data_IF_456127395396
#
_entry.id   IF_456127395396
#
_cell.length_a   1.000
_cell.length_b   1.000
_cell.length_c   1.000
_cell.angle_alpha   90.00
_cell.angle_beta   90.00
_cell.angle_gamma   90.00
#
_symmetry.space_group_name_H-M   'P 1'
#
loop_
_entity.id
_entity.type
_entity.pdbx_description
1 polymer ?
#
# COMPACT_ATOMS: atom_id res chain seq x y z
N UNK A 1 -13.74 -29.17 -24.91
CA UNK A 1 -14.68 -28.59 -23.26
C UNK A 1 -13.98 -28.58 -22.35
N UNK A 2 -13.37 -27.10 -22.25
CA UNK A 2 -13.23 -26.14 -21.24
C UNK A 2 -13.97 -26.93 -19.63
N UNK A 3 -13.34 -27.92 -19.08
CA UNK A 3 -14.00 -28.13 -17.73
C UNK A 3 -13.69 -26.94 -16.52
N UNK A 4 -14.68 -26.05 -16.11
CA UNK A 4 -14.33 -24.96 -15.66
C UNK A 4 -14.78 -25.70 -14.65
N UNK A 5 -14.35 -25.75 -13.58
CA UNK A 5 -14.76 -25.88 -12.00
C UNK A 5 -15.30 -25.52 -11.68
N UNK A 6 -16.29 -25.97 -10.90
CA UNK A 6 -17.49 -25.46 -10.67
C UNK A 6 -17.25 -24.13 -9.40
N UNK A 7 -17.73 -22.71 -9.52
CA UNK A 7 -17.81 -21.61 -8.67
C UNK A 7 -17.15 -21.71 -7.60
N UNK A 8 -18.41 -23.03 -6.63
CA UNK A 8 -17.63 -23.24 -5.30
C UNK A 8 -16.26 -23.62 -5.27
N UNK A 9 -16.04 -24.61 -5.68
CA UNK A 9 -14.52 -25.24 -6.28
C UNK A 9 -13.32 -23.81 -6.51
N UNK A 10 -13.90 -23.22 -7.51
CA UNK A 10 -12.43 -22.15 -7.72
C UNK A 10 -12.35 -21.41 -7.16
N UNK A 11 -13.46 -20.97 -5.83
CA UNK A 11 -13.74 -20.12 -5.11
C UNK A 11 -13.44 -20.48 -3.55
N UNK A 12 -13.56 -21.88 -3.45
CA UNK A 12 -12.92 -22.32 -1.80
C UNK A 12 -12.36 -23.11 -1.41
N UNK A 13 -12.11 -24.68 -2.88
CA UNK A 13 -11.32 -25.57 -2.92
C UNK A 13 -9.96 -25.01 -2.77
N UNK A 14 -10.06 -24.46 -4.24
CA UNK A 14 -8.90 -24.16 -4.60
C UNK A 14 -7.59 -23.28 -3.75
N UNK A 15 -8.26 -21.93 -3.39
CA UNK A 15 -7.48 -20.94 -2.24
C UNK A 15 -7.32 -22.20 -1.08
N UNK A 16 -7.50 -22.91 -0.38
CA UNK A 16 -7.85 -24.03 0.81
C UNK A 16 -6.67 -25.20 0.23
N UNK A 17 -6.64 -25.83 -1.17
CA UNK A 17 -5.64 -26.48 -1.59
C UNK A 17 -4.39 -25.92 -1.60
N UNK A 18 -4.65 -24.59 -1.70
CA UNK A 18 -2.80 -23.79 -2.05
C UNK A 18 -2.61 -23.66 -0.69
N UNK A 19 -3.01 -23.31 0.50
CA UNK A 19 -3.00 -23.15 1.76
C UNK A 19 -2.30 -24.29 2.79
N UNK A 20 -3.00 -25.36 2.29
CA UNK A 20 -2.92 -26.42 2.87
C UNK A 20 -1.27 -26.88 2.51
N UNK A 21 -0.99 -26.83 0.91
CA UNK A 21 0.16 -27.08 0.11
C UNK A 21 1.37 -26.29 0.92
N UNK A 22 0.86 -25.17 0.86
CA UNK A 22 1.74 -24.19 1.64
C UNK A 22 2.32 -24.49 2.98
N UNK A 23 1.51 -24.79 4.05
CA UNK A 23 1.50 -25.14 4.91
C UNK A 23 2.37 -26.79 5.42
N UNK A 24 1.90 -26.93 4.46
CA UNK A 24 2.12 -28.88 4.16
C UNK A 24 4.15 -28.23 4.19
N UNK A 25 4.28 -27.92 2.93
CA UNK A 25 5.36 -27.56 2.19
C UNK A 25 6.10 -26.65 4.05
N UNK A 26 5.72 -25.45 4.09
CA UNK A 26 6.72 -25.10 5.33
C UNK A 26 6.85 -26.10 6.47
N UNK A 27 5.61 -26.67 6.82
CA UNK A 27 5.81 -27.28 8.11
C UNK A 27 6.80 -28.47 7.99
N UNK A 28 6.78 -29.15 6.26
CA UNK A 28 8.05 -30.14 6.03
C UNK A 28 9.36 -29.78 6.55
N UNK A 29 9.61 -27.85 5.98
CA UNK A 29 10.78 -27.42 6.37
C UNK A 29 11.28 -27.21 7.44
N UNK A 30 10.46 -26.94 8.51
CA UNK A 30 10.35 -26.78 10.14
C UNK A 30 10.88 -28.03 10.78
N UNK A 31 10.10 -29.37 9.99
CA UNK A 31 10.28 -30.80 10.51
C UNK A 31 12.15 -31.34 10.53
N UNK A 32 12.42 -30.95 8.83
CA UNK A 32 13.99 -30.84 8.60
C UNK A 32 14.42 -30.45 9.07
N UNK A 33 14.00 -28.94 10.41
CA UNK A 33 14.95 -28.24 10.83
C UNK A 33 15.12 -28.95 12.77
N UNK A 34 14.45 -30.05 12.52
CA UNK A 34 14.54 -30.27 13.73
C UNK A 34 13.70 -29.91 15.03
N UNK A 35 12.79 -28.55 14.42
CA UNK A 35 11.57 -28.08 15.01
C UNK A 35 10.15 -28.63 14.83
N UNK A 36 9.47 -28.63 15.87
CA UNK A 36 7.66 -29.42 15.68
C UNK A 36 7.12 -28.55 15.07
N UNK A 37 6.23 -29.26 13.88
CA UNK A 37 5.87 -27.82 12.89
C UNK A 37 4.48 -27.25 13.63
N UNK A 38 3.84 -28.62 14.58
CA UNK A 38 2.90 -28.09 15.14
C UNK A 38 2.93 -26.84 16.34
N UNK A 39 3.85 -26.89 17.11
CA UNK A 39 4.59 -26.44 17.98
C UNK A 39 4.62 -24.73 16.87
N UNK A 40 5.72 -24.65 16.34
CA UNK A 40 5.92 -23.47 15.27
C UNK A 40 4.36 -22.65 15.20
N UNK A 41 3.60 -23.57 14.50
CA UNK A 41 2.29 -23.00 13.76
C UNK A 41 1.46 -22.68 14.83
N UNK A 42 1.45 -23.43 16.18
CA UNK A 42 1.10 -22.48 17.49
C UNK A 42 1.53 -21.41 17.92
N UNK A 43 2.70 -21.20 17.89
CA UNK A 43 3.24 -20.08 18.56
C UNK A 43 2.73 -19.09 17.09
N UNK A 44 2.96 -19.16 15.76
CA UNK A 44 2.66 -18.07 14.85
C UNK A 44 1.19 -17.58 14.89
N UNK A 45 0.39 -18.89 15.24
CA UNK A 45 -1.62 -18.23 15.19
C UNK A 45 -1.54 -17.12 16.67
N UNK A 46 -0.44 -17.77 17.86
CA UNK A 46 -0.79 -17.44 19.39
C UNK A 46 0.07 -15.57 19.42
N UNK A 47 1.13 -15.79 18.60
CA UNK A 47 1.80 -14.69 18.08
C UNK A 47 0.74 -13.40 17.20
N UNK A 48 0.40 -14.27 16.08
CA UNK A 48 0.02 -13.36 15.51
C UNK A 48 -1.90 -12.66 15.63
N UNK A 49 -2.52 -13.52 16.34
CA UNK A 49 -3.62 -13.50 16.45
C UNK A 49 -4.65 -13.41 17.96
N UNK A 50 -3.98 -14.04 18.48
CA UNK A 50 -4.31 -14.55 19.81
C UNK A 50 -4.10 -13.82 20.77
N UNK A 51 -2.76 -13.35 20.94
CA UNK A 51 -1.37 -12.04 21.54
C UNK A 51 -2.57 -10.94 21.25
N UNK A 52 -2.33 -10.12 21.58
CA UNK A 52 -3.22 -8.49 21.25
C UNK A 52 -1.80 -7.62 21.01
N UNK A 53 -0.88 -7.49 21.44
CA UNK A 53 0.20 -6.72 20.97
C UNK A 53 0.35 -7.55 19.71
N UNK A 54 0.87 -8.90 19.42
CA UNK A 54 0.47 -9.31 18.36
C UNK A 54 -0.20 -8.86 16.93
N UNK A 55 -1.39 -9.22 17.43
CA UNK A 55 -2.36 -8.51 16.89
C UNK A 55 -2.09 -7.21 16.07
N UNK A 56 -1.89 -6.24 16.97
CA UNK A 56 -1.83 -4.78 16.66
C UNK A 56 -0.92 -4.68 16.23
N UNK A 57 1.22 -5.13 16.23
CA UNK A 57 1.25 -5.05 14.90
C UNK A 57 0.92 -5.97 13.42
N UNK A 58 0.18 -6.58 13.58
CA UNK A 58 -0.55 -7.45 12.20
C UNK A 58 -1.38 -6.61 12.06
N UNK A 59 -2.41 -5.83 12.62
CA UNK A 59 -2.93 -4.77 12.33
C UNK A 59 -2.30 -3.62 11.63
N UNK A 60 -1.13 -2.95 11.87
CA UNK A 60 -0.03 -2.51 11.80
C UNK A 60 0.58 -2.41 10.37
N UNK A 61 0.73 -3.48 10.12
CA UNK A 61 1.38 -3.51 8.90
C UNK A 61 0.38 -4.18 7.99
N UNK A 62 -0.81 -4.90 8.27
CA UNK A 62 -1.90 -4.78 7.04
C UNK A 62 -2.44 -3.33 6.98
N UNK A 63 -1.99 -1.82 7.85
CA UNK A 63 -2.60 -0.91 7.07
C UNK A 63 -2.02 -0.19 6.20
N UNK A 64 -0.82 -0.40 6.18
CA UNK A 64 0.47 -0.25 4.59
C UNK A 64 0.12 -0.70 3.78
N UNK A 65 0.25 -2.16 3.80
CA UNK A 65 -0.27 -3.49 2.75
C UNK A 65 -1.77 -3.14 2.42
N UNK A 66 -2.79 -2.63 2.67
CA UNK A 66 -4.14 -2.07 2.63
C UNK A 66 -3.62 -1.42 1.20
N UNK A 67 -2.86 -0.13 1.60
CA UNK A 67 -3.03 1.12 0.57
C UNK A 67 -2.20 0.62 0.07
N UNK A 68 -1.38 -0.47 -0.16
CA UNK A 68 -0.15 -0.62 -1.95
C UNK A 68 -1.35 -1.64 -2.69
N UNK A 69 -2.19 -2.54 -1.75
CA UNK A 69 -2.75 -3.14 -2.19
C UNK A 69 -4.31 -2.94 -3.19
N UNK A 70 -4.33 -1.82 -2.72
CA UNK A 70 -5.56 -0.93 -3.28
C UNK A 70 -4.85 -0.13 -4.36
N UNK A 71 -3.75 0.60 -4.43
CA UNK A 71 -2.73 0.87 -5.12
C UNK A 71 -2.51 0.28 -6.62
N UNK A 72 -2.31 -0.70 -6.09
CA UNK A 72 -2.23 -1.55 -7.71
C UNK A 72 -3.71 -1.84 -8.12
N UNK A 73 -4.65 -2.06 -7.07
CA UNK A 73 -6.02 -3.23 -7.72
C UNK A 73 -6.91 -2.11 -8.20
N UNK A 74 -6.59 -0.72 -8.24
CA UNK A 74 -7.44 0.43 -8.78
C UNK A 74 -6.52 1.10 -10.49
N UNK A 75 -5.03 0.43 -10.32
CA UNK A 75 -4.52 0.26 -11.66
C UNK A 75 -4.63 -0.67 -12.59
N UNK A 76 -5.05 -1.99 -11.92
CA UNK A 76 -5.29 -3.08 -12.43
C UNK A 76 -6.85 -3.25 -13.35
N UNK A 77 -7.77 -2.25 -12.51
CA UNK A 77 -9.25 -2.22 -12.76
C UNK A 77 -9.19 -1.63 -14.19
N UNK A 78 -7.90 -0.61 -14.35
CA UNK A 78 -7.83 -0.20 -15.86
C UNK A 78 -7.45 -0.78 -16.90
N UNK A 79 -6.75 -1.86 -16.28
CA UNK A 79 -5.92 -2.82 -17.13
C UNK A 79 -4.63 -2.70 -17.11
N UNK A 80 -4.16 -1.78 -16.00
CA UNK A 80 -3.18 -1.45 -15.71
C UNK A 80 -1.93 -2.59 -14.96
N UNK A 81 -1.01 -2.71 -15.51
CA UNK A 81 0.16 -3.64 -13.82
C UNK A 81 1.24 -2.62 -14.01
N UNK A 82 0.75 -1.71 -12.57
CA UNK A 82 1.31 -0.57 -12.47
C UNK A 82 2.36 -1.80 -11.04
N UNK A 83 3.60 -1.36 -11.35
CA UNK A 83 4.99 -2.33 -9.95
C UNK A 83 5.30 -1.17 -9.68
N UNK A 84 5.09 0.24 -9.67
CA UNK A 84 5.55 1.65 -9.49
C UNK A 84 5.36 2.01 -7.67
N UNK A 85 4.09 1.20 -7.10
CA UNK A 85 3.90 1.45 -6.05
C UNK A 85 4.90 1.97 -4.87
N UNK A 86 6.25 1.14 -5.19
CA UNK A 86 7.27 1.53 -3.97
C UNK A 86 7.52 2.65 -4.15
N UNK A 87 7.96 3.46 -5.53
CA UNK A 87 8.37 4.33 -5.82
C UNK A 87 7.54 5.82 -5.35
N UNK A 88 5.96 5.25 -5.66
CA UNK A 88 5.26 6.11 -5.29
C UNK A 88 4.99 6.83 -4.10
N UNK A 89 5.42 5.51 -3.02
CA UNK A 89 5.39 5.87 -1.97
C UNK A 89 6.35 6.43 -1.24
N UNK A 90 7.88 5.84 -1.41
CA UNK A 90 8.84 7.34 -1.47
C UNK A 90 8.56 8.77 -1.40
N UNK A 91 7.93 8.74 -2.94
CA UNK A 91 7.73 10.11 -3.04
C UNK A 91 6.46 10.72 -2.26
N UNK A 92 5.30 9.72 -1.87
CA UNK A 92 4.75 10.49 -1.15
C UNK A 92 5.08 10.59 0.35
N UNK A 93 6.05 9.59 0.80
CA UNK A 93 6.66 9.79 2.40
C UNK A 93 7.76 11.22 2.28
N UNK A 94 8.35 11.63 1.07
CA UNK A 94 8.75 12.71 0.93
C UNK A 94 7.74 13.88 1.03
N UNK A 95 6.43 13.98 0.48
CA UNK A 95 6.02 14.92 0.53
C UNK A 95 5.33 15.13 1.55
N UNK A 96 4.96 14.05 2.60
CA UNK A 96 4.77 14.07 4.10
C UNK A 96 5.79 14.83 4.59
N UNK A 97 7.10 14.45 4.63
CA UNK A 97 8.23 14.85 5.43
C UNK A 97 7.87 15.97 5.41
N UNK A 98 8.40 16.69 4.24
CA UNK A 98 8.71 18.37 4.14
C UNK A 98 7.25 19.13 4.47
N UNK A 99 5.97 18.62 4.71
CA UNK A 99 5.36 18.98 5.08
C UNK A 99 5.15 19.41 6.43
N UNK A 100 5.42 18.37 7.22
CA UNK A 100 5.76 17.93 8.08
C UNK A 100 6.67 18.56 9.04
N UNK A 101 8.16 19.10 8.25
CA UNK A 101 8.90 19.56 8.88
C UNK A 101 8.99 21.06 8.60
N UNK A 102 8.07 21.53 7.96
CA UNK A 102 7.59 22.43 7.22
C UNK A 102 6.77 23.67 8.63
N UNK A 103 6.10 22.89 9.29
CA UNK A 103 4.65 22.87 9.89
C UNK A 103 4.97 22.52 11.45
N UNK A 104 5.53 21.34 11.66
CA UNK A 104 5.35 20.85 12.93
C UNK A 104 5.57 22.03 14.10
N UNK A 105 6.55 22.81 13.85
CA UNK A 105 7.35 24.20 14.84
C UNK A 105 5.71 25.03 15.01
N UNK A 106 5.27 25.02 13.96
CA UNK A 106 3.44 26.65 13.93
C UNK A 106 2.73 25.83 14.15
N UNK A 107 2.07 24.89 13.66
CA UNK A 107 0.78 24.57 13.69
C UNK A 107 0.22 23.68 14.63
N UNK A 108 -1.32 23.22 14.78
CA UNK A 108 -1.52 22.42 15.89
C UNK A 108 -1.74 21.27 15.48
N UNK A 109 -1.66 19.76 15.86
CA UNK A 109 -1.63 18.26 15.64
C UNK A 109 -3.01 18.38 14.52
N UNK A 110 -3.70 18.88 15.00
CA UNK A 110 -5.59 19.16 14.20
C UNK A 110 -5.37 19.43 12.62
N UNK A 111 -4.34 20.43 12.35
CA UNK A 111 -4.13 21.10 10.98
C UNK A 111 -2.48 20.16 10.30
N UNK A 112 -2.09 19.63 10.88
CA UNK A 112 -0.28 18.94 10.65
C UNK A 112 -1.04 17.61 10.16
N UNK A 113 -1.83 16.75 10.90
CA UNK A 113 -2.14 15.24 10.67
C UNK A 113 -3.17 15.02 9.11
N UNK A 114 -4.25 16.24 8.77
CA UNK A 114 -4.35 16.24 7.97
C UNK A 114 -3.53 16.63 6.55
N UNK A 115 -2.79 17.87 6.48
CA UNK A 115 -1.99 18.67 5.51
C UNK A 115 -1.05 17.69 5.47
N UNK A 116 -0.53 16.56 6.70
CA UNK A 116 0.75 15.40 6.39
C UNK A 116 0.03 14.58 5.17
N UNK A 117 -1.09 13.89 5.78
CA UNK A 117 -1.77 12.82 5.10
C UNK A 117 -1.84 13.61 3.00
N UNK A 118 -2.50 14.73 2.99
CA UNK A 118 -2.59 15.11 1.70
C UNK A 118 -1.41 15.35 0.85
N UNK A 119 -0.72 15.83 1.75
CA UNK A 119 0.76 16.04 0.83
C UNK A 119 1.16 14.42 0.42
N UNK A 120 1.02 13.76 0.83
CA UNK A 120 1.30 12.29 0.93
C UNK A 120 0.56 11.74 -0.44
N UNK A 121 -0.64 11.62 -0.22
CA UNK A 121 -1.03 11.68 -1.21
C UNK A 121 -0.93 12.35 -2.80
N UNK A 122 -0.81 13.61 -2.73
CA UNK A 122 -0.38 14.33 -4.25
C UNK A 122 0.76 14.70 -4.16
N UNK A 123 2.05 13.92 -3.53
CA UNK A 123 3.31 13.58 -3.69
C UNK A 123 3.04 12.24 -4.78
N UNK A 124 2.49 11.13 -3.78
CA UNK A 124 2.04 9.66 -4.51
C UNK A 124 1.43 9.87 -5.80
N UNK A 125 0.61 10.79 -6.08
CA UNK A 125 -0.68 11.18 -7.47
C UNK A 125 0.43 11.63 -8.17
N UNK A 126 1.09 12.82 -8.27
CA UNK A 126 2.27 13.59 -8.59
C UNK A 126 3.31 12.64 -9.28
N UNK A 127 3.95 11.66 -8.63
CA UNK A 127 4.81 10.58 -8.93
C UNK A 127 4.22 9.58 -10.11
N UNK A 128 3.25 9.40 -9.67
CA UNK A 128 2.37 7.77 -10.77
C UNK A 128 1.59 8.79 -11.83
N UNK A 129 1.81 9.83 -11.77
CA UNK A 129 0.99 10.79 -13.08
C UNK A 129 1.96 11.03 -14.38
N UNK A 130 3.37 10.76 -14.33
CA UNK A 130 4.09 10.80 -14.95
C UNK A 130 4.37 9.82 -15.77
N UNK A 131 4.67 8.02 -15.06
CA UNK A 131 4.15 6.89 -15.98
C UNK A 131 2.88 6.86 -16.64
N UNK A 132 2.19 7.72 -16.04
CA UNK A 132 0.70 7.25 -16.64
C UNK A 132 0.25 8.11 -17.56
N UNK A 133 0.46 9.35 -17.88
CA UNK A 133 0.83 10.04 -18.75
C UNK A 133 1.58 9.62 -20.08
N UNK A 134 2.65 8.61 -19.77
CA UNK A 134 3.49 8.49 -21.30
C UNK A 134 3.02 7.16 -21.72
N UNK A 135 2.51 5.86 -20.93
CA UNK A 135 1.49 5.02 -20.93
C UNK A 135 0.16 5.86 -21.84
N UNK A 136 -0.30 6.97 -21.55
CA UNK A 136 -1.82 7.50 -22.21
C UNK A 136 -1.71 8.04 -24.01
N UNK A 137 -0.36 8.77 -23.97
CA UNK A 137 -0.03 9.56 -24.81
C UNK A 137 1.25 9.11 -25.56
N UNK A 138 2.29 8.67 -25.11
CA UNK A 138 3.52 7.65 -25.75
C UNK A 138 3.26 6.71 -26.05
N UNK A 139 2.63 5.86 -25.64
CA UNK A 139 1.92 4.31 -25.70
C UNK A 139 3.44 3.49 -24.82
N UNK A 140 3.91 4.22 -23.93
CA UNK A 140 5.03 3.52 -23.23
C UNK A 140 4.89 2.58 -22.27
N UNK A 141 5.41 1.23 -22.21
CA UNK A 141 4.72 0.36 -21.56
C UNK A 141 4.45 0.63 -19.95
N UNK A 142 3.60 0.33 -18.99
CA UNK A 142 3.45 0.86 -18.19
C UNK A 142 4.28 0.24 -16.59
N UNK A 143 4.71 -1.19 -16.91
CA UNK A 143 5.68 -1.96 -16.12
C UNK A 143 6.58 -1.79 -16.08
N UNK A 144 7.30 -1.26 -17.76
CA UNK A 144 8.73 -1.16 -17.72
C UNK A 144 8.97 0.49 -17.09
N UNK A 145 8.22 1.20 -17.50
CA UNK A 145 8.10 2.67 -16.96
C UNK A 145 8.05 2.97 -15.30
N UNK A 146 7.34 2.34 -15.03
CA UNK A 146 6.99 1.97 -13.11
C UNK A 146 7.93 1.55 -12.33
N UNK A 147 8.40 0.41 -12.83
CA UNK A 147 9.67 0.03 -12.33
C UNK A 147 11.12 1.19 -12.53
N UNK A 148 11.23 1.99 -13.84
CA UNK A 148 12.22 2.65 -13.90
C UNK A 148 12.12 3.44 -12.83
N UNK A 149 10.78 4.24 -12.62
CA UNK A 149 10.70 5.39 -11.79
C UNK A 149 10.90 4.70 -10.34
N UNK A 150 10.65 3.82 -10.09
CA UNK A 150 10.94 3.03 -8.50
C UNK A 150 12.88 3.41 -8.48
N UNK A 151 13.47 2.99 -9.20
CA UNK A 151 14.97 3.40 -8.99
C UNK A 151 15.36 4.88 -8.75
N UNK A 152 14.40 5.68 -10.20
CA UNK A 152 14.90 7.41 -10.10
C UNK A 152 14.33 7.95 -8.71
N UNK A 153 13.16 7.36 -7.88
CA UNK A 153 12.35 7.23 -7.08
C UNK A 153 13.34 7.00 -5.66
N UNK A 154 14.38 5.74 -5.66
CA UNK A 154 14.95 5.84 -4.39
C UNK A 154 16.10 6.60 -4.61
N UNK A 155 16.87 6.73 -5.67
CA UNK A 155 18.18 7.30 -5.67
C UNK A 155 17.94 9.08 -5.92
N UNK A 156 16.81 9.40 -5.89
CA UNK A 156 16.51 10.83 -5.83
C UNK A 156 16.18 11.26 -4.24
N UNK A 157 15.33 10.31 -3.25
CA UNK A 157 15.15 9.96 -1.90
C UNK A 157 16.66 10.52 -1.32
N UNK A 158 17.62 9.15 -1.68
CA UNK A 158 18.81 9.70 -1.37
C UNK A 158 19.87 10.65 -1.39
N UNK A 159 19.93 11.08 -2.63
CA UNK A 159 20.41 12.78 -2.94
C UNK A 159 19.52 13.77 -2.70
N UNK A 160 17.98 13.91 -2.00
CA UNK A 160 17.45 14.38 -0.82
C UNK A 160 17.92 14.88 0.35
N UNK A 161 18.10 13.43 1.04
CA UNK A 161 18.02 13.30 2.09
C UNK A 161 19.71 13.50 2.81
N UNK A 162 20.37 13.39 2.03
CA UNK A 162 21.97 13.45 2.00
C UNK A 162 22.28 14.80 1.72
N UNK A 163 21.73 15.32 0.96
CA UNK A 163 21.95 17.06 0.79
C UNK A 163 21.00 17.85 1.40
N UNK A 164 19.82 17.58 1.76
CA UNK A 164 19.07 18.50 2.94
C UNK A 164 18.42 18.28 4.03
N UNK A 165 18.29 17.01 3.83
CA UNK A 165 17.33 16.36 5.34
C UNK A 165 18.64 15.99 6.44
N UNK A 166 19.57 15.78 6.12
CA UNK A 166 20.65 15.53 7.20
C UNK A 166 20.79 16.57 8.58
N UNK A 167 20.21 16.63 9.94
CA UNK A 167 20.34 17.62 11.15
C UNK A 167 22.08 17.83 11.12
N UNK A 168 22.45 19.24 11.04
CA UNK A 168 23.70 19.20 11.47
C UNK A 168 24.21 18.44 12.51
N UNK A 169 25.94 18.11 12.21
CA UNK A 169 26.67 17.44 13.44
C UNK A 169 25.55 15.77 12.75
N UNK A 170 24.97 15.25 12.62
CA UNK A 170 24.61 14.11 12.09
C UNK A 170 25.36 13.62 11.17
N UNK A 171 25.58 12.41 10.77
CA UNK A 171 26.04 11.28 9.76
C UNK A 171 24.62 10.21 9.60
N UNK A 172 23.79 10.19 10.44
CA UNK A 172 22.09 8.97 9.51
C UNK A 172 21.88 9.50 8.16
N UNK A 173 21.67 9.09 8.03
CA UNK A 173 20.96 9.15 6.30
C UNK A 173 19.80 9.31 6.45
N UNK A 174 19.17 10.03 7.60
CA UNK A 174 17.31 10.38 7.92
C UNK A 174 17.22 11.81 7.92
N UNK A 175 15.78 12.00 8.26
CA UNK A 175 15.37 13.55 8.54
C UNK A 175 15.94 13.72 9.77
N UNK A 176 15.77 14.88 10.62
CA UNK A 176 15.52 14.93 11.68
C UNK A 176 13.58 14.45 12.30
N UNK A 177 13.88 14.61 13.78
CA UNK A 177 12.67 13.44 14.29
C UNK A 177 12.02 14.79 14.50
N UNK A 178 10.46 14.45 14.06
CA UNK A 178 9.63 15.02 14.16
C UNK A 178 8.55 15.55 15.22
N UNK A 179 8.89 16.62 15.50
CA UNK A 179 7.57 17.23 16.92
C UNK A 179 6.37 16.49 16.85
N UNK A 180 6.56 15.40 18.65
CA UNK A 180 5.54 15.30 18.73
C UNK A 180 4.01 15.24 18.70
N UNK A 181 3.80 16.64 18.11
CA UNK A 181 2.86 17.23 17.69
C UNK A 181 1.80 16.64 16.37
N UNK A 182 3.31 16.24 15.12
CA UNK A 182 3.14 15.14 14.13
C UNK A 182 3.04 13.99 14.36
N UNK A 183 3.00 13.39 15.58
CA UNK A 183 2.83 11.79 15.93
C UNK A 183 1.45 11.63 15.22
N UNK A 184 1.53 10.53 14.84
CA UNK A 184 -0.16 9.76 14.58
C UNK A 184 -0.79 9.48 16.38
N UNK A 185 -2.06 9.35 17.05
CA UNK A 185 -2.66 9.08 18.11
C UNK A 185 -2.49 7.50 17.60
N UNK A 186 -1.87 6.85 18.55
CA UNK A 186 -1.76 5.18 18.46
C UNK A 186 -3.05 4.77 18.95
N UNK A 187 -3.77 3.49 18.64
CA UNK A 187 -5.22 3.31 18.71
C UNK A 187 -4.95 2.98 20.01
N UNK A 188 -3.39 1.95 20.78
CA UNK A 188 -3.78 2.08 22.47
C UNK A 188 -4.21 2.53 23.13
N UNK A 189 -4.13 4.31 22.91
CA UNK A 189 -4.56 4.99 23.86
C UNK A 189 -6.00 4.96 24.36
N UNK A 190 -6.85 4.47 23.03
CA UNK A 190 -8.23 4.69 23.63
C UNK A 190 -8.54 3.15 23.44
N UNK A 191 -7.86 1.79 23.21
CA UNK A 191 -7.73 0.48 23.52
C UNK A 191 -6.93 0.09 24.08
N UNK A 192 -6.52 0.37 25.41
CA UNK A 192 -5.58 -0.41 26.20
C UNK A 192 -5.25 -2.10 26.11
N UNK A 193 -6.38 -2.76 25.87
CA UNK A 193 -6.61 -3.90 25.53
C UNK A 193 -5.44 -4.52 24.55
N UNK A 194 -5.18 -3.51 23.84
CA UNK A 194 -4.17 -4.10 22.25
C UNK A 194 -2.57 -3.86 23.00
N UNK A 195 -1.99 -3.50 24.07
CA UNK A 195 -0.88 -2.88 24.78
C UNK A 195 -0.55 -2.11 23.62
N UNK A 196 1.14 -2.01 23.95
CA UNK A 196 2.32 -0.67 23.52
C UNK A 196 2.13 -0.81 21.99
N UNK A 197 1.19 -1.29 21.16
CA UNK A 197 1.23 -1.51 19.97
C UNK A 197 1.80 -0.23 18.81
N UNK A 198 2.12 -0.38 17.58
CA UNK A 198 2.52 0.90 16.68
C UNK A 198 1.10 1.05 16.41
N UNK A 199 0.12 0.21 16.33
CA UNK A 199 -1.19 0.40 15.53
C UNK A 199 -1.78 1.70 15.86
N UNK A 200 -2.11 2.68 14.96
CA UNK A 200 -2.38 3.65 14.50
C UNK A 200 -3.50 4.08 13.77
N UNK A 201 -3.90 5.38 13.87
CA UNK A 201 -5.29 6.06 12.94
C UNK A 201 -5.16 5.37 11.80
N UNK A 202 -4.17 5.50 10.72
CA UNK A 202 -3.79 4.89 9.73
C UNK A 202 -4.47 3.76 9.74
N UNK A 203 -4.87 2.58 9.97
CA UNK A 203 -5.68 1.29 10.14
C UNK A 203 -6.99 2.17 9.51
N UNK A 204 -7.18 3.01 10.28
CA UNK A 204 -8.97 3.56 10.06
C UNK A 204 -9.26 4.27 8.93
N UNK A 205 -8.20 4.83 8.35
CA UNK A 205 -7.87 5.66 7.12
C UNK A 205 -8.23 4.42 6.45
N UNK A 206 -7.09 3.50 6.28
CA UNK A 206 -6.99 1.90 5.50
C UNK A 206 -8.29 1.24 4.89
N UNK A 207 -9.47 1.56 6.24
CA UNK A 207 -10.33 0.59 6.07
C UNK A 207 -11.59 1.48 5.73
N UNK A 208 -11.54 2.76 5.67
CA UNK A 208 -12.16 3.72 4.77
C UNK A 208 -11.68 4.07 3.39
N UNK A 209 -10.55 3.86 3.12
CA UNK A 209 -10.10 3.85 1.54
C UNK A 209 -10.22 2.53 1.32
N UNK A 210 -10.91 1.24 1.68
CA UNK A 210 -11.55 -0.13 1.35
C UNK A 210 -12.59 0.09 0.60
N UNK A 211 -13.53 1.36 1.81
CA UNK A 211 -15.16 1.26 1.47
C UNK A 211 -14.86 2.25 0.27
N UNK A 212 -13.84 3.24 0.12
CA UNK A 212 -13.96 3.75 -0.69
C UNK A 212 -14.14 3.65 -2.42
N UNK A 213 -13.02 2.81 -1.95
CA UNK A 213 -12.71 2.03 -3.45
C UNK A 213 -13.51 1.20 -4.34
N UNK A 214 -14.40 0.38 -3.00
CA UNK A 214 -15.22 -0.65 -3.16
C UNK A 214 -16.50 0.19 -3.70
N UNK A 215 -16.61 1.81 -3.14
CA UNK A 215 -18.21 2.01 -3.36
C UNK A 215 -17.83 2.70 -4.96
N UNK A 216 -16.35 3.31 -5.53
CA UNK A 216 -16.10 4.02 -6.61
C UNK A 216 -15.74 3.34 -7.81
N UNK A 217 -15.54 1.97 -7.51
CA UNK A 217 -15.30 1.02 -8.34
C UNK A 217 -16.25 0.10 -9.00
N UNK A 218 -17.22 -0.41 -7.92
CA UNK A 218 -18.37 -0.96 -8.00
C UNK A 218 -20.14 -0.44 -8.20
N UNK A 219 -19.91 0.70 -7.70
CA UNK A 219 -21.49 1.48 -7.59
C UNK A 219 -21.24 2.94 -8.08
N UNK A 220 -20.16 3.40 -9.02
CA UNK A 220 -20.30 4.18 -9.79
C UNK A 220 -20.12 4.40 -11.20
N UNK A 221 -20.42 5.18 -12.26
CA UNK A 221 -20.38 5.30 -13.49
C UNK A 221 -19.07 5.60 -14.01
N UNK A 222 -18.05 6.10 -13.18
CA UNK A 222 -16.56 6.39 -13.41
C UNK A 222 -16.04 4.71 -13.47
N UNK A 223 -16.02 4.07 -12.00
CA UNK A 223 -16.15 2.86 -12.02
C UNK A 223 -15.85 1.69 -12.99
N UNK A 224 -17.73 2.25 -13.56
CA UNK A 224 -17.86 1.31 -14.76
C UNK A 224 -17.23 1.63 -16.03
N UNK A 225 -16.43 2.83 -15.87
CA UNK A 225 -15.77 3.15 -17.67
C UNK A 225 -14.55 2.62 -17.16
N UNK A 226 -14.06 2.61 -15.98
CA UNK A 226 -12.58 2.32 -15.45
C UNK A 226 -12.59 0.63 -15.71
N UNK A 227 -13.52 -0.33 -15.16
CA UNK A 227 -13.48 -1.43 -15.72
C UNK A 227 -13.86 -1.68 -17.04
N UNK A 228 -14.40 -1.35 -17.69
CA UNK A 228 -14.99 -1.59 -19.35
C UNK A 228 -13.18 -1.32 -19.81
N UNK A 229 -12.93 -0.15 -19.61
CA UNK A 229 -11.48 -0.01 -20.30
C UNK A 229 -10.62 -0.88 -20.02
N UNK A 230 -10.14 -1.85 -18.88
CA UNK A 230 -9.29 -2.71 -18.80
C UNK A 230 -9.67 -3.80 -19.29
N UNK A 231 -10.66 -4.18 -19.39
CA UNK A 231 -11.73 -5.35 -20.04
C UNK A 231 -11.33 -5.51 -21.77
N UNK A 232 -11.65 -4.06 -22.32
CA UNK A 232 -11.58 -4.56 -23.57
C UNK A 232 -11.18 -2.65 -24.11
N UNK A 233 -10.16 -2.16 -23.87
CA UNK A 233 -9.77 -1.06 -24.57
C UNK A 233 -10.18 0.02 -26.04
N UNK A 234 -10.36 -0.99 -26.72
CA UNK A 234 -11.14 -0.33 -28.22
C UNK A 234 -12.82 -0.60 -27.90
N UNK A 235 -13.40 -1.86 -26.76
CA UNK A 235 -14.35 -1.48 -27.02
C UNK A 235 -14.74 -0.23 -25.93
N UNK A 236 -14.21 -0.29 -24.86
CA UNK A 236 -14.35 1.29 -23.99
C UNK A 236 -14.21 2.31 -25.15
N UNK A 237 -13.20 2.86 -25.89
CA UNK A 237 -13.08 3.79 -27.08
C UNK A 237 -14.58 3.80 -27.81
N UNK A 238 -14.69 2.74 -28.41
CA UNK A 238 -15.51 3.04 -29.06
C UNK A 238 -17.43 3.02 -28.40
N UNK A 239 -17.41 2.90 -27.21
CA UNK A 239 -18.24 3.24 -26.26
C UNK A 239 -18.24 4.79 -25.46
N UNK A 240 -17.23 5.73 -26.38
CA UNK A 240 -16.99 6.77 -26.03
C UNK A 240 -16.40 6.98 -24.61
N UNK A 241 -15.25 6.07 -24.11
CA UNK A 241 -14.44 6.20 -22.56
C UNK A 241 -13.35 6.72 -23.52
N UNK A 242 -12.90 7.95 -22.78
CA UNK A 242 -11.84 8.60 -23.19
C UNK A 242 -10.20 7.68 -22.29
N UNK A 243 -9.70 6.75 -23.00
CA UNK A 243 -8.96 6.15 -22.57
C UNK A 243 -7.70 6.39 -21.94
N UNK A 244 -7.05 8.04 -22.58
CA UNK A 244 -5.90 8.07 -22.12
C UNK A 244 -6.27 9.05 -20.19
N UNK A 245 -7.21 9.81 -20.49
CA UNK A 245 -8.11 10.74 -19.22
C UNK A 245 -8.38 8.95 -18.22
N UNK A 246 -8.61 7.68 -18.71
CA UNK A 246 -9.20 6.57 -17.36
C UNK A 246 -7.92 6.05 -17.34
N UNK A 247 -6.63 5.94 -17.58
CA UNK A 247 -4.94 5.50 -17.62
C UNK A 247 -4.58 6.61 -16.56
N UNK A 248 -4.61 8.13 -16.92
CA UNK A 248 -3.63 9.19 -16.41
C UNK A 248 -4.62 9.15 -14.62
N UNK A 249 -6.24 9.37 -14.37
CA UNK A 249 -6.83 8.93 -13.66
C UNK A 249 -6.44 8.22 -12.31
N UNK A 250 -6.80 6.92 -13.26
CA UNK A 250 -6.43 5.68 -12.57
C UNK A 250 -4.78 5.43 -12.05
N UNK A 251 -3.89 5.91 -12.34
CA UNK A 251 -2.22 5.76 -11.93
C UNK A 251 -2.26 7.20 -10.90
N UNK A 252 -3.20 8.15 -11.25
CA UNK A 252 -3.06 9.13 -10.16
C UNK A 252 -3.28 8.91 -8.87
N UNK A 253 -4.64 7.78 -8.82
CA UNK A 253 -5.28 7.40 -7.42
C UNK A 253 -4.59 6.14 -7.03
N UNK A 254 -3.89 5.62 -7.48
CA UNK A 254 -2.37 4.65 -7.44
C UNK A 254 -1.88 5.07 -6.71
N UNK A 255 -1.13 6.32 -7.41
CA UNK A 255 0.07 7.30 -6.69
C UNK A 255 -0.45 7.32 -5.25
N UNK A 256 -1.89 7.90 -5.51
CA UNK A 256 -1.97 8.78 -4.19
C UNK A 256 -2.29 7.61 -3.28
N UNK A 257 -2.86 6.24 -3.34
CA UNK A 257 -3.25 5.43 -2.39
C UNK A 257 -1.46 4.78 -1.81
N UNK A 258 -0.71 4.71 -2.89
CA UNK A 258 0.79 3.85 -2.59
C UNK A 258 1.08 5.21 -1.80
N UNK A 259 0.94 6.54 -1.91
CA UNK A 259 1.97 7.90 -0.91
C UNK A 259 1.75 7.58 0.43
N UNK A 260 0.13 7.44 0.19
CA UNK A 260 -0.73 7.12 2.03
C UNK A 260 -0.54 5.89 2.63
N UNK A 261 0.22 5.09 2.02
CA UNK A 261 0.86 3.78 2.62
C UNK A 261 1.61 4.10 3.69
N UNK A 262 2.90 5.56 3.22
CA UNK A 262 3.89 5.67 4.20
C UNK A 262 3.37 6.91 5.24
N UNK A 263 2.31 7.52 5.77
CA UNK A 263 1.26 7.93 6.74
C UNK A 263 1.34 6.67 8.26
N UNK A 264 1.34 5.18 7.70
CA UNK A 264 1.50 4.91 8.86
C UNK A 264 2.86 4.19 9.11
N UNK A 265 3.82 4.24 8.22
CA UNK A 265 5.01 3.97 8.79
C UNK A 265 5.60 5.18 9.06
N UNK A 266 5.60 6.05 8.56
CA UNK A 266 6.84 7.45 8.97
C UNK A 266 5.90 8.01 10.10
N UNK A 267 4.58 8.61 9.77
CA UNK A 267 3.90 9.84 11.27
C UNK A 267 3.32 8.20 12.65
N UNK A 268 3.56 7.04 11.83
CA UNK A 268 3.14 6.47 13.44
C UNK A 268 3.80 5.53 13.55
N UNK A 269 5.07 5.12 13.16
CA UNK A 269 6.27 4.49 13.92
C UNK A 269 7.36 4.82 13.93
N UNK A 270 8.14 5.60 12.63
CA UNK A 270 9.56 6.21 12.92
C UNK A 270 9.84 7.22 13.38
N UNK A 271 8.69 8.16 12.89
CA UNK A 271 8.62 10.02 13.34
C UNK A 271 9.84 10.54 12.42
N UNK A 272 10.41 10.07 11.75
CA UNK A 272 11.46 10.33 10.49
C UNK A 272 11.52 10.08 9.60
N UNK A 273 11.71 10.68 8.43
CA UNK A 273 12.05 9.95 7.04
C UNK A 273 13.47 9.01 7.02
N UNK A 274 13.43 7.93 6.94
CA UNK A 274 14.83 6.89 6.54
C UNK A 274 14.55 6.61 5.28
N UNK A 275 15.98 6.26 4.44
CA UNK A 275 16.02 5.47 3.72
C UNK A 275 15.66 3.97 3.98
N UNK A 276 15.28 3.55 2.50
CA UNK A 276 14.81 2.46 2.24
C UNK A 276 13.10 1.71 3.39
N UNK A 277 12.59 2.66 3.75
CA UNK A 277 11.12 2.63 4.74
C UNK A 277 10.24 2.06 4.17
N UNK A 278 9.91 1.99 3.01
CA UNK A 278 9.29 1.26 1.85
C UNK A 278 9.31 -0.10 1.83
N UNK A 279 10.58 -0.45 1.99
CA UNK A 279 11.13 -2.40 2.61
C UNK A 279 9.82 -3.20 2.29
N UNK A 280 9.69 -2.64 0.80
CA UNK A 280 9.30 -3.93 -0.28
C UNK A 280 7.38 -3.61 -0.23
N UNK A 281 7.07 -3.41 0.58
CA UNK A 281 5.49 -3.12 0.58
C UNK A 281 5.19 -2.73 -0.62
N UNK A 282 5.45 -1.99 -1.54
CA UNK A 282 4.85 -1.63 -2.78
C UNK A 282 4.97 -2.83 -3.68
N UNK A 283 5.94 -3.63 -3.59
CA UNK A 283 5.48 -5.02 -4.23
C UNK A 283 4.75 -5.83 -3.50
N UNK A 284 4.55 -6.27 -2.18
CA UNK A 284 3.44 -7.30 -1.71
C UNK A 284 2.56 -6.59 -1.65
N UNK A 285 2.19 -5.80 -1.86
CA UNK A 285 0.92 -5.12 -2.59
C UNK A 285 0.24 -5.36 -3.85
N UNK A 286 1.28 -5.83 -4.33
CA UNK A 286 0.89 -6.57 -6.06
C UNK A 286 0.63 -8.14 -5.58
N UNK A 287 0.99 -8.84 -4.85
CA UNK A 287 0.42 -10.33 -4.52
C UNK A 287 -0.69 -9.84 -3.34
N UNK A 288 -0.99 -9.19 -2.84
CA UNK A 288 -2.06 -9.01 -1.60
C UNK A 288 -3.42 -8.59 -2.81
N UNK A 289 -2.87 -7.18 -4.09
CA UNK A 289 -3.95 -7.49 -5.16
C UNK A 289 -5.02 -8.39 -5.88
N UNK A 290 -3.61 -9.46 -6.48
CA UNK A 290 -4.16 -10.59 -6.86
C UNK A 290 -4.63 -11.74 -6.14
N UNK A 291 -3.95 -12.16 -5.13
CA UNK A 291 -4.60 -13.00 -4.06
C UNK A 291 -6.08 -12.42 -3.78
N UNK A 292 -6.56 -10.91 -3.31
CA UNK A 292 -7.61 -10.10 -3.08
C UNK A 292 -8.32 -10.20 -4.54
N UNK A 293 -8.49 -10.60 -5.64
CA UNK A 293 -8.96 -10.78 -6.52
C UNK A 293 -9.67 -9.21 -7.16
N UNK A 294 -8.48 -8.29 -7.15
CA UNK A 294 -9.06 -6.83 -6.58
C UNK A 294 -10.43 -6.28 -6.01
N UNK A 295 -10.89 -6.91 -5.28
CA UNK A 295 -12.20 -7.14 -4.44
C UNK A 295 -11.69 -6.37 -3.14
N UNK A 296 -12.36 -5.55 -2.87
CA UNK A 296 -12.17 -4.21 -0.91
C UNK A 296 -12.00 -5.54 -0.30
N UNK A 297 -13.12 -6.60 -0.16
CA UNK A 297 -12.69 -7.73 1.41
C UNK A 297 -11.73 -8.65 0.76
N UNK A 298 -11.32 -9.19 -0.60
CA UNK A 298 -10.43 -9.59 -1.05
C UNK A 298 -8.85 -9.17 -0.56
N UNK A 299 -8.67 -7.75 -0.67
CA UNK A 299 -7.27 -7.14 -0.30
C UNK A 299 -7.21 -7.15 1.32
N UNK A 300 -8.41 -7.40 1.63
CA UNK A 300 -8.72 -6.65 3.53
C UNK A 300 -8.20 -7.91 3.88
N UNK A 301 -8.54 -9.17 3.41
CA UNK A 301 -8.30 -10.64 4.00
C UNK A 301 -6.77 -10.98 3.42
N UNK A 302 -6.39 -10.78 2.36
CA UNK A 302 -4.97 -10.88 1.80
C UNK A 302 -3.83 -9.95 2.70
N UNK A 303 -4.04 -8.65 3.12
CA UNK A 303 -3.41 -8.23 4.18
C UNK A 303 -3.15 -8.42 5.31
N UNK A 304 -4.19 -9.09 5.90
CA UNK A 304 -4.12 -9.57 7.66
C UNK A 304 -3.19 -11.27 7.26
N UNK A 305 -3.42 -12.00 6.12
CA UNK A 305 -2.83 -13.14 6.37
C UNK A 305 -1.03 -12.84 5.65
#
# INVERSE_FOLDING_TARGET
MSDVLPRWATAIVLPLLNLLSALLVAGLVIFLLGESPSESLGILIHSAVLNPEGLGYTLFYASTFIFTGLSVAIAMQAGLFNIGSEGQMYIGGLGLTLMVLATDASLSPWLIVPLAILASGIFGAAWAFLPGYLQAKRGSHIVVTTIMFNFIASSLMNYIIVAFLIPQGQQNTASRLFATSAWLPKLSTYLPVLGNTPLNISFILAILALVIYGLAVWRSSWGFQLRAAGLNAHAAHYAGVSLSKTIIVAMLISGALAGLASVNTIMGSTHYLNLNFPAGAGFIGIAIALMGRQHPVGIFLSALL
#
